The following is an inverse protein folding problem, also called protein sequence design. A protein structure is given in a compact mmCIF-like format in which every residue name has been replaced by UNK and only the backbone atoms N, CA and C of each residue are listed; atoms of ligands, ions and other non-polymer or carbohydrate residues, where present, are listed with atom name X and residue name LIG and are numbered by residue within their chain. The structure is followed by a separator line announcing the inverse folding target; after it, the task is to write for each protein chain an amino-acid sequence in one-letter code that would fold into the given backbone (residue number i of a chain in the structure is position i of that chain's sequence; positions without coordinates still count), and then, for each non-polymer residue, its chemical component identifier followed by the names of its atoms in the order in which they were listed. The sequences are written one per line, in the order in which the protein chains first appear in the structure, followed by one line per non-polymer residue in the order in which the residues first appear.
data_IF_857764840986
#
_entry.id   IF_857764840986
#
_cell.length_a   1.000
_cell.length_b   1.000
_cell.length_c   1.000
_cell.angle_alpha   90.00
_cell.angle_beta   90.00
_cell.angle_gamma   90.00
#
_symmetry.space_group_name_H-M   'P 1'
#
loop_
_entity.id
_entity.type
_entity.pdbx_description
1 polymer ?
#
# COMPACT_ATOMS: atom_id res chain seq x y z
N UNK A 1 -12.72 -45.74 -28.28
CA UNK A 1 -12.35 -45.40 -27.06
C UNK A 1 -10.69 -45.83 -27.25
N UNK A 2 -9.60 -45.16 -28.20
CA UNK A 2 -8.65 -45.21 -27.96
C UNK A 2 -7.90 -44.19 -28.62
N UNK A 3 -8.61 -42.90 -28.54
CA UNK A 3 -8.19 -41.79 -28.40
C UNK A 3 -7.43 -41.02 -27.16
N UNK A 4 -7.45 -41.18 -26.07
CA UNK A 4 -7.32 -41.01 -24.61
C UNK A 4 -6.18 -41.53 -24.02
N UNK A 5 -5.69 -42.89 -24.63
CA UNK A 5 -4.40 -43.07 -24.22
C UNK A 5 -3.00 -42.28 -25.38
N UNK A 6 -3.02 -41.95 -26.53
CA UNK A 6 -1.99 -41.07 -27.08
C UNK A 6 -1.79 -40.12 -27.08
N UNK A 7 -2.26 -38.99 -26.20
CA UNK A 7 -2.32 -37.72 -25.67
C UNK A 7 -1.43 -37.31 -25.22
N UNK A 8 -0.73 -38.26 -23.79
CA UNK A 8 0.27 -38.34 -23.09
C UNK A 8 1.49 -38.17 -23.29
N UNK A 9 2.03 -38.99 -24.75
CA UNK A 9 3.48 -38.63 -25.24
C UNK A 9 3.86 -37.90 -25.91
N UNK A 10 2.37 -37.15 -26.42
CA UNK A 10 2.52 -35.59 -27.51
C UNK A 10 2.45 -34.66 -26.75
N UNK A 11 3.02 -34.18 -25.54
CA UNK A 11 3.07 -32.87 -24.37
C UNK A 11 4.80 -32.57 -25.46
N UNK A 12 4.63 -31.53 -25.66
CA UNK A 12 6.03 -30.88 -26.30
C UNK A 12 6.70 -30.63 -25.42
N UNK A 13 8.16 -30.91 -25.18
CA UNK A 13 9.28 -31.28 -24.27
C UNK A 13 9.20 -30.39 -23.46
N UNK A 14 8.70 -28.29 -24.08
CA UNK A 14 8.97 -27.76 -23.27
C UNK A 14 7.98 -27.45 -21.78
N UNK A 15 6.84 -28.21 -22.14
CA UNK A 15 5.61 -28.26 -21.02
C UNK A 15 6.39 -29.26 -19.95
N UNK A 16 6.45 -30.20 -19.84
CA UNK A 16 7.47 -31.63 -19.23
C UNK A 16 8.64 -30.50 -18.60
N UNK A 17 9.30 -29.92 -19.41
CA UNK A 17 10.54 -29.31 -19.03
C UNK A 17 10.16 -28.05 -17.52
N UNK A 18 9.25 -27.14 -17.95
CA UNK A 18 8.74 -26.10 -17.34
C UNK A 18 8.30 -26.83 -15.85
N UNK A 19 7.38 -28.09 -15.95
CA UNK A 19 6.92 -28.37 -14.58
C UNK A 19 7.77 -29.29 -13.74
N UNK A 20 8.58 -30.01 -14.73
CA UNK A 20 9.70 -29.96 -13.38
C UNK A 20 10.78 -29.13 -12.78
N UNK A 21 11.26 -28.02 -13.92
CA UNK A 21 11.84 -26.84 -13.18
C UNK A 21 11.18 -26.29 -11.81
N UNK A 22 9.82 -26.17 -12.08
CA UNK A 22 8.89 -25.37 -11.08
C UNK A 22 8.94 -26.64 -9.81
N UNK A 23 8.55 -27.65 -10.16
CA UNK A 23 8.76 -28.80 -9.16
C UNK A 23 9.98 -29.06 -8.22
N UNK A 24 11.17 -28.81 -9.09
CA UNK A 24 12.52 -28.89 -7.98
C UNK A 24 12.90 -27.66 -7.53
N UNK A 25 12.11 -26.97 -8.24
CA UNK A 25 12.31 -25.41 -7.49
C UNK A 25 11.70 -25.25 -6.14
N UNK A 26 10.11 -26.06 -6.11
CA UNK A 26 9.63 -26.36 -4.89
C UNK A 26 10.30 -27.54 -3.95
N UNK A 27 10.89 -28.76 -4.50
CA UNK A 27 11.56 -29.32 -3.90
C UNK A 27 13.16 -29.12 -3.20
N UNK A 28 13.83 -28.22 -3.55
CA UNK A 28 14.78 -27.44 -3.18
C UNK A 28 14.17 -26.40 -1.70
N UNK A 29 13.55 -26.69 -0.51
CA UNK A 29 13.43 -25.95 0.47
C UNK A 29 13.58 -24.63 0.30
N UNK A 30 12.87 -23.11 0.99
CA UNK A 30 13.55 -22.24 0.81
C UNK A 30 14.68 -21.83 1.86
N UNK A 31 16.04 -21.43 1.61
CA UNK A 31 16.97 -20.98 2.28
C UNK A 31 16.44 -20.19 3.40
N UNK A 32 16.91 -20.51 4.60
CA UNK A 32 16.75 -20.09 6.10
C UNK A 32 16.95 -18.48 6.12
N UNK A 33 18.26 -18.27 5.14
CA UNK A 33 18.51 -16.63 5.26
C UNK A 33 17.38 -15.69 4.32
N UNK A 34 16.72 -16.66 2.97
CA UNK A 34 15.45 -15.91 2.63
C UNK A 34 14.09 -16.29 3.42
N UNK A 35 13.78 -16.84 4.08
CA UNK A 35 13.10 -16.80 4.90
C UNK A 35 13.07 -15.79 6.11
N UNK A 36 14.33 -15.71 6.86
CA UNK A 36 14.57 -14.75 7.61
C UNK A 36 14.66 -13.22 6.99
N UNK A 37 14.75 -13.29 5.62
CA UNK A 37 14.60 -11.79 4.92
C UNK A 37 13.33 -11.19 4.61
N UNK A 38 12.60 -12.39 4.57
CA UNK A 38 11.21 -12.16 4.38
C UNK A 38 10.28 -12.42 5.67
N UNK A 39 10.97 -12.61 6.78
CA UNK A 39 10.15 -12.68 7.92
C UNK A 39 10.14 -10.82 8.57
N UNK A 40 12.02 -10.93 8.21
CA UNK A 40 11.82 -9.02 8.77
C UNK A 40 11.38 -8.54 8.41
N UNK A 41 12.12 -8.36 6.94
CA UNK A 41 11.52 -7.47 5.37
C UNK A 41 9.99 -7.37 6.06
N UNK A 42 9.35 -8.55 6.10
CA UNK A 42 7.94 -8.21 5.79
C UNK A 42 7.53 -7.61 6.88
N UNK A 43 7.87 -8.40 8.17
CA UNK A 43 7.50 -7.52 9.69
C UNK A 43 7.55 -6.13 9.63
N UNK A 44 8.58 -5.58 8.86
CA UNK A 44 9.41 -4.14 9.50
C UNK A 44 8.11 -3.11 8.22
N UNK A 45 8.02 -4.10 6.63
CA UNK A 45 7.05 -3.32 5.76
C UNK A 45 5.77 -3.33 6.21
N UNK A 46 5.01 -4.09 6.96
CA UNK A 46 3.84 -4.81 7.54
C UNK A 46 3.69 -3.75 8.56
N UNK A 47 4.90 -3.58 9.76
CA UNK A 47 4.79 -2.33 10.16
C UNK A 47 4.51 -1.47 9.89
N UNK A 48 5.73 -0.63 9.20
CA UNK A 48 5.58 1.18 8.58
C UNK A 48 4.40 0.90 7.59
N UNK A 49 3.74 0.19 6.92
CA UNK A 49 2.37 0.48 6.01
C UNK A 49 1.30 0.59 7.05
N UNK A 50 1.54 -0.50 8.10
CA UNK A 50 0.34 -0.46 9.06
C UNK A 50 0.11 1.20 10.03
N UNK A 51 1.36 1.30 10.51
CA UNK A 51 1.31 2.65 11.17
C UNK A 51 1.32 3.80 10.01
N UNK A 52 1.85 4.08 9.02
CA UNK A 52 1.61 4.65 8.11
C UNK A 52 -0.30 4.94 7.32
N UNK A 53 -0.74 4.43 7.33
CA UNK A 53 -2.16 3.71 7.36
C UNK A 53 -3.00 4.56 8.87
N UNK A 54 -2.42 3.86 9.81
CA UNK A 54 -2.89 4.81 10.97
C UNK A 54 -2.68 6.17 10.95
N UNK A 55 -1.51 6.56 10.88
CA UNK A 55 -1.52 7.96 10.86
C UNK A 55 -2.26 8.67 9.85
N UNK A 56 -2.58 8.37 8.53
CA UNK A 56 -3.53 8.82 7.79
C UNK A 56 -4.70 8.70 8.29
N UNK A 57 -4.90 7.78 8.41
CA UNK A 57 -6.44 7.62 9.72
C UNK A 57 -6.73 9.11 10.32
N UNK A 58 -5.93 9.14 11.35
CA UNK A 58 -5.62 9.81 12.54
C UNK A 58 -5.50 11.09 12.43
N UNK A 59 -4.89 11.29 11.34
CA UNK A 59 -5.19 12.81 10.37
C UNK A 59 -6.31 12.85 9.72
N UNK A 60 -6.70 12.71 9.21
CA UNK A 60 -8.91 12.37 8.49
C UNK A 60 -9.60 12.45 9.66
N UNK A 61 -9.05 11.76 10.89
CA UNK A 61 -10.35 12.27 12.13
C UNK A 61 -9.75 13.13 13.29
N UNK A 62 -8.55 13.93 12.71
CA UNK A 62 -7.78 14.49 14.00
C UNK A 62 -8.81 16.23 12.89
N UNK A 63 -9.18 17.24 14.15
CA UNK A 63 -9.93 17.97 13.75
C UNK A 63 -9.07 19.10 13.41
N UNK A 64 -9.45 19.73 12.05
CA UNK A 64 -8.20 20.36 11.34
C UNK A 64 -7.48 21.48 12.53
N UNK A 65 -6.50 21.54 12.45
CA UNK A 65 -5.40 22.35 12.90
C UNK A 65 -5.91 23.52 13.56
N UNK A 66 -6.40 23.86 14.66
CA UNK A 66 -7.22 25.29 15.07
C UNK A 66 -5.57 26.41 14.71
N UNK A 67 -6.13 27.03 13.50
CA UNK A 67 -5.59 27.85 13.08
C UNK A 67 -5.67 29.27 14.13
N UNK A 68 -4.65 29.63 14.31
CA UNK A 68 -4.84 30.56 15.78
C UNK A 68 -5.59 31.50 15.36
N UNK A 69 -6.45 31.42 16.33
CA UNK A 69 -7.93 32.84 16.46
C UNK A 69 -7.71 33.91 15.30
N UNK A 70 -7.39 34.89 14.15
CA UNK A 70 -7.23 35.45 13.38
C UNK A 70 -7.33 36.45 14.28
N UNK A 71 -6.44 37.25 14.99
CA UNK A 71 -6.47 38.70 16.09
C UNK A 71 -8.00 39.25 15.19
N UNK A 72 -8.51 39.84 15.85
CA UNK A 72 -9.72 40.82 15.68
C UNK A 72 -9.03 42.09 15.26
N UNK A 73 -8.00 42.57 15.72
CA UNK A 73 -6.91 43.88 14.37
C UNK A 73 -6.55 43.10 13.15
N UNK A 74 -6.60 41.86 12.90
CA UNK A 74 -6.28 41.12 11.24
C UNK A 74 -7.04 40.82 11.09
N UNK A 75 -8.51 40.53 11.47
CA UNK A 75 -9.98 40.39 11.31
C UNK A 75 -10.13 41.82 10.51
N UNK A 76 -10.76 42.62 10.76
CA UNK A 76 -10.78 44.32 10.83
C UNK A 76 -10.24 44.84 9.83
N UNK A 77 -8.74 44.17 9.62
CA UNK A 77 -7.58 44.64 8.49
C UNK A 77 -8.47 43.93 7.65
N UNK A 78 -8.38 42.76 7.52
CA UNK A 78 -8.82 42.29 6.25
C UNK A 78 -10.09 42.37 5.43
N UNK A 79 -10.86 42.59 6.43
CA UNK A 79 -12.33 43.41 5.88
C UNK A 79 -12.35 44.37 5.42
N UNK A 80 -11.93 45.80 6.37
CA UNK A 80 -11.59 46.74 5.76
C UNK A 80 -10.56 46.97 4.36
N UNK A 81 -9.90 45.83 3.95
CA UNK A 81 -8.70 45.85 2.52
C UNK A 81 -9.97 44.89 1.76
N UNK A 82 -10.92 44.40 1.67
CA UNK A 82 -12.09 43.56 1.12
C UNK A 82 -13.25 44.77 1.01
N UNK A 83 -13.37 45.82 1.47
CA UNK A 83 -14.10 47.05 1.32
C UNK A 83 -15.65 46.38 1.45
N UNK A 84 -15.93 45.51 2.65
CA UNK A 84 -16.94 45.08 3.12
C UNK A 84 -17.10 45.88 4.48
N UNK A 85 -18.22 46.50 3.84
CA UNK A 85 -18.85 47.51 4.80
C UNK A 85 -19.47 46.72 6.05
N UNK A 86 -19.26 47.51 7.10
CA UNK A 86 -19.51 47.19 8.85
C UNK A 86 -20.68 46.53 8.58
N UNK A 87 -21.09 45.15 9.38
CA UNK A 87 -22.40 44.66 9.65
C UNK A 87 -23.15 45.50 10.59
N UNK A 88 -23.93 46.62 9.71
CA UNK A 88 -24.28 47.48 10.97
C UNK A 88 -24.71 49.43 9.78
N UNK A 89 -24.89 49.14 8.75
CA UNK A 89 -25.39 50.27 8.14
C UNK A 89 -27.10 49.81 9.10
#
# INVERSE_FOLDING_TARGET
MEDDFDFGDKVPPAVNRMGNVIREADARGFNPGLIVLLVVGGLLLAFLAGNYALYVYAQKTLPPKRKKPVSKKKMKRERLKQGISAPGE
#
